data_IF_047590844117
#
_entry.id   IF_047590844117
#
_cell.length_a   1.000
_cell.length_b   1.000
_cell.length_c   1.000
_cell.angle_alpha   90.00
_cell.angle_beta   90.00
_cell.angle_gamma   90.00
#
_symmetry.space_group_name_H-M   'P 1'
#
loop_
_entity.id
_entity.type
_entity.pdbx_description
1 polymer ?
#
# COMPACT_ATOMS: atom_id res chain seq x y z
N UNK A 1 -44.28 17.90 -5.76
CA UNK A 1 -44.02 16.54 -6.31
C UNK A 1 -42.27 16.77 -6.88
N UNK A 2 -41.71 16.11 -6.37
CA UNK A 2 -40.19 16.19 -6.93
C UNK A 2 -39.71 16.43 -8.55
N UNK A 3 -40.80 15.86 -9.52
CA UNK A 3 -40.66 16.00 -10.84
C UNK A 3 -39.33 14.72 -11.27
N UNK A 4 -39.17 14.06 -10.21
CA UNK A 4 -38.27 13.09 -10.95
C UNK A 4 -38.95 11.77 -12.19
N UNK A 5 -38.25 11.39 -12.86
CA UNK A 5 -39.26 11.28 -14.00
C UNK A 5 -39.42 9.30 -13.63
N UNK A 6 -38.46 9.24 -13.06
CA UNK A 6 -38.26 7.90 -12.69
C UNK A 6 -38.45 7.06 -11.35
N UNK A 7 -39.53 6.47 -10.96
CA UNK A 7 -39.57 6.12 -9.20
C UNK A 7 -38.29 5.00 -9.39
N UNK A 8 -38.00 4.94 -7.79
CA UNK A 8 -37.61 4.03 -7.38
C UNK A 8 -38.15 2.67 -7.70
N UNK A 9 -37.39 0.99 -7.77
CA UNK A 9 -38.19 0.09 -7.71
C UNK A 9 -38.44 -0.33 -6.27
N UNK A 10 -39.59 -0.65 -5.80
CA UNK A 10 -39.93 -0.92 -4.77
C UNK A 10 -38.62 -2.21 -3.93
N UNK A 11 -39.02 -3.48 -5.31
CA UNK A 11 -37.70 -4.29 -5.22
C UNK A 11 -36.64 -3.98 -4.21
N UNK A 12 -36.08 -2.79 -4.64
CA UNK A 12 -34.97 -2.51 -4.05
C UNK A 12 -35.05 -1.85 -2.03
N UNK A 13 -36.25 -2.06 -1.37
CA UNK A 13 -35.87 -2.14 -0.21
C UNK A 13 -35.59 -3.19 0.46
N UNK A 14 -36.42 -4.16 -0.40
CA UNK A 14 -36.31 -5.50 0.15
C UNK A 14 -34.76 -6.20 0.08
N UNK A 15 -34.11 -5.60 -1.02
CA UNK A 15 -32.76 -5.81 -1.20
C UNK A 15 -31.77 -5.10 -0.22
N UNK A 16 -32.41 -4.10 0.33
CA UNK A 16 -31.62 -3.13 0.69
C UNK A 16 -31.86 -3.72 2.60
N UNK A 17 -33.21 -4.11 3.11
CA UNK A 17 -33.22 -4.43 3.90
C UNK A 17 -32.49 -6.10 4.24
N UNK A 18 -32.27 -6.72 3.53
CA UNK A 18 -31.11 -7.73 3.29
C UNK A 18 -29.83 -7.34 3.62
N UNK A 19 -29.45 -6.43 3.33
CA UNK A 19 -28.20 -5.78 3.85
C UNK A 19 -27.94 -4.29 4.75
N UNK A 20 -28.14 -4.31 5.68
CA UNK A 20 -28.67 -3.24 6.24
C UNK A 20 -27.27 -2.60 6.63
N UNK A 21 -26.26 -3.10 7.02
CA UNK A 21 -24.84 -2.74 7.27
C UNK A 21 -24.02 -2.02 6.61
N UNK A 22 -24.44 -2.67 5.07
CA UNK A 22 -23.55 -1.95 3.85
C UNK A 22 -24.33 -0.89 3.35
N UNK A 23 -26.12 -0.64 3.19
CA UNK A 23 -26.72 0.46 2.99
C UNK A 23 -26.24 1.46 4.17
N UNK A 24 -26.36 1.58 5.59
CA UNK A 24 -26.15 2.63 6.61
C UNK A 24 -24.65 2.92 6.27
N UNK A 25 -24.07 1.90 5.88
CA UNK A 25 -22.49 2.61 6.02
C UNK A 25 -22.29 3.63 4.23
N UNK A 26 -22.77 3.27 3.46
CA UNK A 26 -23.39 3.79 2.30
C UNK A 26 -23.49 5.50 2.34
N UNK A 27 -24.69 5.44 3.61
CA UNK A 27 -25.54 6.05 3.60
C UNK A 27 -24.74 7.61 4.15
N UNK A 28 -24.36 6.64 5.78
CA UNK A 28 -23.36 7.30 6.15
C UNK A 28 -22.21 8.44 5.27
N UNK A 29 -21.38 7.96 4.26
CA UNK A 29 -20.76 8.12 3.58
C UNK A 29 -21.53 9.43 2.32
N UNK A 30 -22.56 9.24 1.92
CA UNK A 30 -23.38 10.30 1.82
C UNK A 30 -23.21 11.48 2.05
N UNK A 31 -24.10 11.71 3.39
CA UNK A 31 -24.15 12.87 4.03
C UNK A 31 -23.15 12.99 4.35
N UNK A 32 -21.74 12.74 4.69
CA UNK A 32 -20.56 13.42 4.57
C UNK A 32 -19.86 14.16 3.59
N UNK A 33 -20.48 13.29 2.04
CA UNK A 33 -20.21 14.08 0.58
C UNK A 33 -21.11 15.08 0.99
N UNK A 34 -22.24 14.95 0.84
CA UNK A 34 -23.03 16.13 1.23
C UNK A 34 -22.20 17.36 1.94
N UNK A 35 -22.03 17.32 2.92
CA UNK A 35 -21.58 18.46 3.78
C UNK A 35 -20.32 19.06 3.21
N UNK A 36 -19.26 18.36 2.21
CA UNK A 36 -18.18 18.57 1.80
C UNK A 36 -18.31 19.26 0.40
N UNK A 37 -19.73 18.93 -0.24
CA UNK A 37 -20.43 19.62 -1.62
C UNK A 37 -20.85 21.24 -1.14
N UNK A 38 -21.38 21.13 0.05
CA UNK A 38 -22.02 22.66 0.73
C UNK A 38 -20.46 23.15 0.77
N UNK A 39 -19.73 22.73 1.73
CA UNK A 39 -18.58 23.56 2.02
C UNK A 39 -17.53 23.77 0.74
N UNK A 40 -17.75 23.33 -0.45
CA UNK A 40 -17.28 23.61 -1.71
C UNK A 40 -17.57 24.60 -2.27
N UNK A 41 -19.38 24.57 -2.36
CA UNK A 41 -20.03 25.85 -2.46
C UNK A 41 -19.81 27.03 -1.88
N UNK A 42 -19.51 26.66 -0.38
CA UNK A 42 -19.12 28.36 -0.05
C UNK A 42 -18.13 28.39 -0.61
N UNK A 43 -17.05 27.93 -0.87
CA UNK A 43 -15.77 28.86 -1.29
C UNK A 43 -15.82 29.65 -2.19
N UNK A 44 -16.92 28.59 -3.52
CA UNK A 44 -17.49 29.30 -4.79
C UNK A 44 -17.98 31.01 -4.78
N UNK A 45 -18.85 31.08 -3.71
CA UNK A 45 -19.87 31.54 -3.05
C UNK A 45 -19.55 33.20 -2.18
N UNK A 46 -18.21 33.19 -1.88
CA UNK A 46 -17.69 34.46 -0.58
C UNK A 46 -18.45 35.47 -0.88
N UNK A 47 -18.86 36.22 -1.84
CA UNK A 47 -19.81 37.13 -1.96
C UNK A 47 -21.36 37.38 -2.03
N UNK A 48 -22.16 36.05 -1.33
CA UNK A 48 -23.28 35.90 -0.83
C UNK A 48 -23.49 35.29 0.35
N UNK A 49 -23.40 36.49 1.28
CA UNK A 49 -23.51 35.95 2.68
C UNK A 49 -24.62 35.50 3.27
N UNK A 50 -25.80 35.79 2.65
CA UNK A 50 -27.13 35.22 2.80
C UNK A 50 -26.90 33.44 2.38
N UNK A 51 -26.51 33.44 1.17
CA UNK A 51 -26.11 32.11 0.71
C UNK A 51 -25.23 31.09 1.33
N UNK A 52 -24.26 31.93 1.97
CA UNK A 52 -22.72 31.14 2.43
C UNK A 52 -23.36 30.88 3.75
N UNK A 53 -24.14 31.70 4.46
CA UNK A 53 -24.89 31.49 5.89
C UNK A 53 -26.08 30.07 5.89
N UNK A 54 -27.32 29.80 5.04
CA UNK A 54 -27.77 28.57 4.43
C UNK A 54 -26.37 27.43 4.43
N UNK A 55 -25.76 27.84 3.78
CA UNK A 55 -24.81 26.55 3.10
C UNK A 55 -23.88 25.87 4.08
N UNK A 56 -23.60 26.67 5.43
CA UNK A 56 -22.99 26.08 6.71
C UNK A 56 -23.97 26.05 7.89
N UNK A 57 -25.44 26.22 7.21
CA UNK A 57 -26.33 25.31 8.11
C UNK A 57 -26.35 24.01 7.61
N UNK A 58 -27.06 24.03 6.49
CA UNK A 58 -26.86 22.64 5.55
C UNK A 58 -26.11 21.72 5.97
N UNK A 59 -24.59 21.78 5.50
CA UNK A 59 -23.23 21.38 5.71
C UNK A 59 -23.16 20.54 7.28
N UNK A 60 -23.66 21.65 8.32
CA UNK A 60 -23.68 21.41 10.03
C UNK A 60 -24.70 20.08 9.93
N UNK A 61 -25.75 20.10 9.41
CA UNK A 61 -27.31 19.05 9.33
C UNK A 61 -26.39 18.24 8.71
N UNK A 62 -26.18 18.33 7.92
CA UNK A 62 -25.84 16.73 7.25
C UNK A 62 -24.66 15.99 7.71
N UNK A 63 -23.92 16.72 8.42
CA UNK A 63 -22.65 16.21 9.44
C UNK A 63 -23.39 15.33 10.92
N UNK A 64 -24.64 16.40 11.36
CA UNK A 64 -25.71 15.69 12.14
C UNK A 64 -26.23 14.53 11.37
N UNK A 65 -26.40 14.46 10.24
CA UNK A 65 -27.19 13.05 9.97
C UNK A 65 -25.91 12.01 9.88
N UNK A 66 -25.19 12.16 9.60
CA UNK A 66 -23.85 11.15 9.08
C UNK A 66 -23.68 10.73 10.59
N UNK A 67 -23.53 11.61 11.89
CA UNK A 67 -23.20 11.09 12.79
C UNK A 67 -24.40 10.25 13.45
N UNK A 68 -25.93 10.68 13.11
CA UNK A 68 -26.88 9.39 13.63
C UNK A 68 -26.72 8.33 12.87
N UNK A 69 -26.08 8.26 12.01
CA UNK A 69 -26.26 6.94 10.94
C UNK A 69 -24.91 6.15 11.85
N UNK A 70 -24.09 6.90 12.07
CA UNK A 70 -22.91 6.22 12.95
C UNK A 70 -23.09 5.95 14.24
N UNK A 71 -24.10 6.30 14.98
CA UNK A 71 -24.60 6.18 16.12
C UNK A 71 -25.69 4.57 16.01
N UNK A 72 -26.26 4.94 14.70
CA UNK A 72 -27.13 3.32 14.47
C UNK A 72 -26.11 2.56 14.34
N UNK A 73 -25.04 2.74 13.45
CA UNK A 73 -24.14 1.47 12.99
C UNK A 73 -23.57 1.31 14.08
N UNK A 74 -22.92 1.75 15.56
CA UNK A 74 -22.43 1.09 16.46
C UNK A 74 -23.65 0.61 17.62
N UNK A 75 -24.62 1.04 17.49
CA UNK A 75 -25.70 0.68 18.32
C UNK A 75 -26.38 -1.27 17.68
N UNK A 76 -26.18 -1.42 16.64
CA UNK A 76 -26.73 -2.24 15.96
C UNK A 76 -25.25 -3.36 15.62
N UNK A 77 -23.94 -2.95 16.25
CA UNK A 77 -22.88 -4.04 16.62
C UNK A 77 -21.95 -3.55 15.11
N UNK A 78 -22.34 -3.19 14.18
CA UNK A 78 -21.79 -2.88 12.85
C UNK A 78 -20.38 -1.88 13.04
N UNK A 79 -19.48 -2.13 12.20
CA UNK A 79 -18.50 -1.47 12.04
C UNK A 79 -18.54 -0.24 10.69
N UNK A 80 -18.59 0.89 10.75
CA UNK A 80 -18.69 1.88 9.49
C UNK A 80 -17.46 1.52 8.56
N UNK A 81 -17.95 0.83 7.47
CA UNK A 81 -17.20 0.23 6.20
C UNK A 81 -16.46 1.85 5.66
N UNK A 82 -15.47 1.31 4.74
CA UNK A 82 -14.87 2.16 3.85
C UNK A 82 -15.88 3.06 2.96
N UNK A 83 -15.77 3.96 2.31
CA UNK A 83 -16.35 4.74 1.51
C UNK A 83 -16.25 4.01 -0.20
N UNK A 84 -17.08 3.84 -0.46
CA UNK A 84 -17.41 2.86 -1.47
C UNK A 84 -17.35 4.27 -3.07
N UNK A 85 -17.07 3.83 -4.21
CA UNK A 85 -17.21 4.59 -5.39
C UNK A 85 -19.06 4.54 -5.73
N UNK A 86 -19.57 5.69 -5.46
CA UNK A 86 -21.14 5.75 -6.11
C UNK A 86 -20.44 5.94 -8.03
N UNK A 87 -21.46 4.97 -8.50
CA UNK A 87 -21.32 5.12 -10.45
C UNK A 87 -22.24 6.13 -10.65
N UNK A 88 -23.53 6.00 -9.70
CA UNK A 88 -24.89 7.21 -9.83
C UNK A 88 -24.26 8.66 -9.95
N UNK A 89 -23.66 8.82 -8.92
CA UNK A 89 -23.12 10.02 -8.87
C UNK A 89 -21.98 10.15 -9.82
N UNK A 90 -21.40 9.74 -9.66
CA UNK A 90 -20.30 9.87 -11.23
C UNK A 90 -20.74 9.50 -12.50
N UNK A 91 -21.91 9.44 -13.03
CA UNK A 91 -22.50 9.68 -13.91
C UNK A 91 -23.00 10.83 -13.89
N UNK A 92 -23.72 11.40 -13.26
CA UNK A 92 -24.57 12.75 -12.73
C UNK A 92 -23.35 13.71 -12.78
N UNK A 93 -22.54 13.73 -12.19
CA UNK A 93 -20.72 14.54 -12.56
C UNK A 93 -20.58 15.06 -13.79
N UNK A 94 -20.83 13.95 -14.61
CA UNK A 94 -20.36 14.48 -15.93
C UNK A 94 -21.34 15.21 -16.56
N UNK A 95 -22.18 15.20 -16.58
CA UNK A 95 -23.70 16.29 -16.84
C UNK A 95 -23.39 17.77 -16.28
N UNK A 96 -22.43 18.00 -15.01
CA UNK A 96 -21.99 19.52 -15.13
C UNK A 96 -21.03 20.34 -16.24
N UNK A 97 -21.82 21.15 -16.68
CA UNK A 97 -21.16 22.14 -17.46
C UNK A 97 -19.86 23.04 -17.09
N UNK A 98 -18.73 22.73 -17.42
CA UNK A 98 -17.29 23.17 -17.61
C UNK A 98 -17.65 24.61 -18.05
N UNK A 99 -18.68 25.64 -18.36
CA UNK A 99 -18.73 27.22 -18.70
C UNK A 99 -18.01 27.77 -17.72
N UNK A 100 -18.83 28.92 -17.86
CA UNK A 100 -18.37 30.44 -16.84
C UNK A 100 -18.69 29.79 -15.56
N UNK A 101 -17.66 31.03 -15.12
CA UNK A 101 -18.11 30.43 -13.03
C UNK A 101 -19.53 30.38 -12.52
N UNK A 102 -20.07 31.19 -13.10
CA UNK A 102 -21.85 31.49 -12.65
C UNK A 102 -22.52 30.01 -13.26
N UNK A 103 -21.80 29.83 -14.50
CA UNK A 103 -22.47 28.03 -14.95
C UNK A 103 -22.70 26.99 -14.28
N UNK A 104 -21.16 27.47 -14.35
CA UNK A 104 -20.65 26.19 -12.73
C UNK A 104 -21.12 26.07 -11.79
N UNK A 105 -21.35 27.35 -11.14
CA UNK A 105 -22.23 27.51 -9.36
C UNK A 105 -23.42 27.11 -9.70
N UNK A 106 -24.23 27.52 -10.63
CA UNK A 106 -25.75 26.85 -10.64
C UNK A 106 -25.87 25.38 -11.44
N UNK A 107 -25.22 25.14 -12.31
CA UNK A 107 -25.07 23.82 -12.39
C UNK A 107 -24.37 22.78 -11.98
N UNK A 108 -23.96 23.11 -10.31
CA UNK A 108 -23.58 22.05 -8.92
C UNK A 108 -24.80 22.71 -7.87
N UNK A 109 -25.43 23.84 -8.12
CA UNK A 109 -26.51 23.74 -7.37
C UNK A 109 -27.51 22.78 -7.49
N UNK A 110 -27.81 22.92 -9.03
CA UNK A 110 -28.82 21.37 -9.54
C UNK A 110 -28.48 20.09 -9.01
N UNK A 111 -26.81 19.68 -9.72
CA UNK A 111 -26.59 18.78 -9.33
C UNK A 111 -26.90 18.69 -7.82
N UNK A 112 -26.66 19.38 -6.70
CA UNK A 112 -26.77 18.99 -5.38
C UNK A 112 -28.34 18.75 -4.90
N UNK A 113 -28.98 19.96 -5.78
CA UNK A 113 -30.71 20.04 -5.77
C UNK A 113 -31.12 18.27 -6.31
N UNK A 114 -30.48 17.78 -7.40
CA UNK A 114 -31.04 16.09 -7.85
C UNK A 114 -30.10 14.99 -7.10
N UNK A 115 -29.21 14.88 -6.36
CA UNK A 115 -28.70 14.24 -5.03
C UNK A 115 -29.85 14.39 -3.99
N UNK A 116 -30.49 15.22 -3.50
CA UNK A 116 -31.42 15.44 -2.39
C UNK A 116 -32.40 15.17 -2.91
N UNK A 117 -33.33 15.44 -4.02
CA UNK A 117 -34.32 14.44 -4.84
C UNK A 117 -34.33 13.23 -5.16
N UNK A 118 -33.44 12.33 -5.41
CA UNK A 118 -33.45 11.16 -5.41
C UNK A 118 -33.17 10.41 -3.93
N UNK A 119 -32.30 11.03 -3.31
CA UNK A 119 -32.32 10.36 -1.63
C UNK A 119 -33.70 10.19 -1.38
N UNK A 120 -34.52 11.76 -0.87
CA UNK A 120 -35.38 12.07 -0.73
C UNK A 120 -36.80 10.63 -1.46
N UNK A 121 -36.52 10.39 -2.44
CA UNK A 121 -37.22 9.46 -2.88
C UNK A 121 -36.98 7.78 -2.37
N UNK A 122 -35.71 7.82 -2.36
CA UNK A 122 -35.20 6.40 -2.14
C UNK A 122 -35.63 6.22 -0.42
N UNK A 123 -35.16 7.04 0.78
CA UNK A 123 -35.62 7.07 1.61
C UNK A 123 -37.54 7.13 2.06
N UNK A 124 -38.25 7.89 1.18
CA UNK A 124 -39.46 7.34 1.21
C UNK A 124 -40.33 5.82 1.06
N UNK A 125 -38.92 5.60 -0.36
CA UNK A 125 -39.16 3.64 -0.56
C UNK A 125 -38.69 2.99 0.79
N UNK A 126 -37.82 3.18 1.20
CA UNK A 126 -37.23 2.88 2.41
C UNK A 126 -38.38 2.69 3.51
N UNK A 127 -39.16 3.44 4.26
CA UNK A 127 -40.07 3.85 4.56
C UNK A 127 -41.07 3.36 4.52
N UNK A 128 -41.50 3.24 3.21
CA UNK A 128 -42.93 2.51 2.83
C UNK A 128 -42.61 0.78 2.93
N UNK A 129 -41.43 0.22 2.53
CA UNK A 129 -41.21 -1.18 2.40
C UNK A 129 -40.42 -2.05 2.98
N UNK A 130 -39.58 -1.33 4.23
CA UNK A 130 -38.39 -2.07 4.78
C UNK A 130 -39.46 -2.72 6.27
N UNK A 131 -38.83 -3.35 7.10
CA UNK A 131 -39.82 -3.91 8.38
C UNK A 131 -39.21 -3.37 10.05
N UNK A 132 -38.12 -3.11 9.38
CA UNK A 132 -37.39 -2.51 10.75
C UNK A 132 -38.10 -0.81 11.11
N UNK A 133 -38.86 -0.88 11.98
CA UNK A 133 -39.45 0.43 12.66
C UNK A 133 -38.68 1.59 12.89
N UNK A 134 -37.54 1.35 13.79
CA UNK A 134 -36.77 2.29 13.98
C UNK A 134 -35.84 3.06 12.88
N UNK A 135 -35.68 1.76 12.29
CA UNK A 135 -35.25 2.77 10.88
C UNK A 135 -36.57 3.42 9.69
N UNK A 136 -37.79 2.70 9.89
CA UNK A 136 -38.79 3.76 9.21
C UNK A 136 -38.92 4.84 9.43
N UNK A 137 -38.89 5.06 11.11
CA UNK A 137 -39.17 6.37 12.04
C UNK A 137 -37.53 7.35 11.25
N UNK A 138 -36.68 7.15 11.46
CA UNK A 138 -35.23 7.13 11.44
C UNK A 138 -35.42 7.83 9.91
N UNK A 139 -35.08 7.45 8.34
CA UNK A 139 -35.59 7.57 7.29
C UNK A 139 -37.03 8.79 7.21
N UNK A 140 -37.86 8.75 7.47
CA UNK A 140 -38.88 9.56 7.71
C UNK A 140 -38.54 10.63 8.08
N UNK A 141 -37.60 10.85 8.71
CA UNK A 141 -37.36 12.33 9.34
C UNK A 141 -36.48 12.69 8.57
N UNK A 142 -35.63 12.04 7.59
CA UNK A 142 -34.32 12.56 6.68
C UNK A 142 -35.06 12.97 5.85
N UNK A 143 -35.89 11.89 5.23
CA UNK A 143 -36.89 12.16 4.10
C UNK A 143 -37.23 13.87 4.13
N UNK A 144 -37.81 14.39 4.91
CA UNK A 144 -37.94 15.69 4.99
C UNK A 144 -36.92 16.45 5.09
N UNK A 145 -35.82 16.41 5.98
CA UNK A 145 -34.61 17.45 5.44
C UNK A 145 -34.35 17.54 4.53
N UNK A 146 -34.26 16.35 3.55
CA UNK A 146 -33.68 16.29 2.08
C UNK A 146 -34.76 17.24 1.35
N UNK A 147 -36.02 17.15 1.23
CA UNK A 147 -36.99 17.77 0.76
C UNK A 147 -36.75 18.97 0.81
N UNK A 148 -36.35 19.62 2.37
CA UNK A 148 -36.10 20.93 2.36
C UNK A 148 -35.07 21.45 1.49
N UNK A 149 -33.81 20.46 1.54
CA UNK A 149 -32.42 20.78 1.14
C UNK A 149 -32.30 21.15 -0.46
N UNK A 150 -33.38 19.89 -0.99
CA UNK A 150 -33.69 19.66 -2.63
C UNK A 150 -34.39 21.23 -2.82
N UNK A 151 -34.89 21.85 -1.82
CA UNK A 151 -36.06 22.99 -2.54
C UNK A 151 -34.86 24.42 -2.40
N UNK A 152 -34.09 24.34 -1.64
CA UNK A 152 -33.51 25.32 -0.90
C UNK A 152 -32.28 25.60 -1.95
N UNK A 153 -31.64 24.66 -2.61
CA UNK A 153 -30.87 24.42 -3.90
C UNK A 153 -31.14 24.86 -4.80
N UNK A 154 -32.24 24.53 -5.65
CA UNK A 154 -33.26 25.19 -6.44
C UNK A 154 -33.01 26.71 -6.40
N UNK A 155 -33.46 27.18 -5.31
CA UNK A 155 -33.49 28.39 -4.91
C UNK A 155 -32.89 29.26 -5.08
N UNK A 156 -31.38 28.96 -4.50
CA UNK A 156 -30.08 29.54 -4.64
C UNK A 156 -29.58 29.54 -6.63
N UNK A 157 -30.25 28.43 -6.87
CA UNK A 157 -29.36 28.12 -8.68
C UNK A 157 -30.65 29.50 -9.11
N UNK A 158 -32.01 29.79 -8.71
CA UNK A 158 -32.62 30.76 -9.26
C UNK A 158 -32.40 31.72 -8.79
N UNK A 159 -32.01 31.94 -7.54
CA UNK A 159 -31.43 33.76 -7.27
C UNK A 159 -30.05 33.96 -7.50
N UNK A 160 -29.16 33.18 -8.37
CA UNK A 160 -28.23 33.49 -8.61
C UNK A 160 -27.80 33.44 -10.09
N UNK A 161 -29.07 32.92 -10.99
CA UNK A 161 -29.05 32.84 -12.22
C UNK A 161 -30.56 33.50 -12.85
N UNK A 162 -30.76 32.90 -13.87
CA UNK A 162 -32.12 33.78 -14.63
C UNK A 162 -33.07 32.65 -14.72
N UNK A 163 -33.53 32.75 -13.80
CA UNK A 163 -35.22 31.47 -13.19
C UNK A 163 -35.97 31.02 -14.71
N UNK A 164 -35.84 31.74 -15.79
CA UNK A 164 -36.28 30.34 -17.26
C UNK A 164 -35.26 29.51 -16.94
N UNK A 165 -34.33 30.07 -17.37
CA UNK A 165 -33.13 29.66 -18.25
C UNK A 165 -32.94 28.12 -16.62
N UNK A 166 -32.56 28.49 -15.64
CA UNK A 166 -32.01 27.62 -14.30
C UNK A 166 -33.56 26.74 -14.57
N UNK A 167 -34.77 27.01 -14.50
CA UNK A 167 -35.98 25.74 -14.78
C UNK A 167 -35.95 25.19 -15.72
N UNK A 168 -35.96 25.90 -17.17
CA UNK A 168 -35.07 24.96 -18.20
C UNK A 168 -34.02 23.88 -18.28
N UNK A 169 -33.02 23.93 -17.48
CA UNK A 169 -31.77 23.47 -17.58
C UNK A 169 -32.16 22.44 -16.39
N UNK A 170 -33.05 22.63 -15.45
CA UNK A 170 -33.32 21.87 -14.28
C UNK A 170 -34.32 20.39 -14.87
N UNK A 171 -34.75 20.93 -16.13
CA UNK A 171 -35.70 19.99 -16.94
C UNK A 171 -34.46 19.08 -17.53
N UNK A 172 -33.71 19.70 -17.94
CA UNK A 172 -32.50 18.59 -18.85
C UNK A 172 -32.01 17.74 -17.91
N UNK A 173 -31.73 18.58 -16.78
CA UNK A 173 -31.47 17.48 -15.22
C UNK A 173 -32.08 16.08 -15.14
N UNK A 174 -33.38 16.46 -14.93
CA UNK A 174 -34.82 15.60 -14.91
C UNK A 174 -34.58 14.12 -16.37
N UNK A 175 -33.92 15.05 -17.19
CA UNK A 175 -34.20 13.90 -18.84
C UNK A 175 -32.81 13.12 -18.30
N UNK A 176 -31.86 13.69 -18.08
CA UNK A 176 -30.34 13.24 -18.03
C UNK A 176 -30.59 12.06 -16.64
N UNK A 177 -31.12 12.18 -15.76
CA UNK A 177 -31.34 11.37 -14.30
C UNK A 177 -31.98 10.40 -15.03
N UNK A 178 -33.20 10.49 -15.27
CA UNK A 178 -34.18 9.33 -15.84
C UNK A 178 -33.46 8.33 -16.80
N UNK A 179 -31.93 8.97 -18.12
CA UNK A 179 -31.32 8.33 -18.57
C UNK A 179 -30.50 7.66 -17.81
N UNK A 180 -29.86 7.68 -17.13
CA UNK A 180 -28.70 7.26 -15.95
C UNK A 180 -29.29 6.07 -15.83
N UNK A 181 -30.58 6.26 -14.46
CA UNK A 181 -31.34 5.54 -14.02
C UNK A 181 -31.56 4.52 -14.91
N UNK A 182 -32.18 4.64 -16.13
CA UNK A 182 -32.43 3.59 -17.18
C UNK A 182 -32.11 2.50 -17.60
N UNK A 183 -30.69 3.59 -17.65
CA UNK A 183 -29.36 2.28 -17.91
C UNK A 183 -28.52 1.36 -16.76
N UNK A 184 -29.16 1.45 -15.56
CA UNK A 184 -29.02 0.61 -14.50
C UNK A 184 -30.10 -0.38 -14.67
N UNK A 185 -31.11 -0.18 -14.86
CA UNK A 185 -32.43 -0.99 -15.06
C UNK A 185 -32.45 -2.35 -16.04
N UNK A 186 -31.30 -2.79 -16.18
CA UNK A 186 -31.00 -4.19 -16.68
C UNK A 186 -30.55 -5.30 -16.35
N UNK A 187 -30.62 -5.14 -15.15
CA UNK A 187 -30.09 -6.31 -14.36
C UNK A 187 -30.76 -6.33 -13.45
N UNK A 188 -30.69 -7.11 -12.20
CA UNK A 188 -31.48 -7.36 -10.65
C UNK A 188 -30.29 -6.36 -9.85
N UNK A 189 -31.18 -5.96 -9.23
CA UNK A 189 -30.45 -4.41 -8.40
C UNK A 189 -29.72 -5.43 -7.49
N UNK A 190 -28.01 -4.34 -7.24
CA UNK A 190 -27.45 -4.87 -6.22
C UNK A 190 -27.30 -4.29 -5.39
N UNK A 191 -26.76 -4.38 -3.87
CA UNK A 191 -26.74 -4.30 -3.08
C UNK A 191 -25.62 -2.87 -2.56
N UNK A 192 -24.82 -2.91 -3.44
CA UNK A 192 -23.54 -2.63 -3.39
C UNK A 192 -23.37 -0.81 -3.02
N UNK A 193 -24.63 -0.14 -2.84
CA UNK A 193 -24.19 1.08 -2.64
C UNK A 193 -25.65 1.78 -2.39
N UNK A 194 -25.99 2.74 -1.85
CA UNK A 194 -27.22 3.70 -1.65
C UNK A 194 -28.12 4.29 -2.29
N UNK A 195 -26.77 4.85 -3.46
CA UNK A 195 -27.65 5.61 -5.23
C UNK A 195 -27.58 4.34 -6.23
N UNK A 196 -26.88 3.19 -5.62
CA UNK A 196 -26.29 2.43 -7.37
C UNK A 196 -27.90 1.79 -7.63
N UNK A 197 -27.51 1.44 -9.05
CA UNK A 197 -28.02 0.10 -9.86
C UNK A 197 -27.13 -0.40 -10.34
N UNK A 198 -27.08 -1.95 -10.96
CA UNK A 198 -26.40 -2.61 -10.83
C UNK A 198 -25.42 -2.53 -12.24
N UNK A 199 -24.62 -2.48 -12.50
CA UNK A 199 -23.36 -1.90 -13.91
C UNK A 199 -23.09 -3.12 -14.38
N UNK A 200 -23.20 -3.15 -16.10
CA UNK A 200 -22.26 -4.20 -16.70
C UNK A 200 -20.33 -4.54 -16.23
N UNK A 201 -20.33 -4.74 -15.13
CA UNK A 201 -18.81 -5.59 -15.16
C UNK A 201 -18.07 -5.95 -16.53
N UNK A 202 -17.36 -4.52 -16.59
CA UNK A 202 -15.82 -4.81 -17.36
C UNK A 202 -15.33 -4.48 -16.89
N UNK A 203 -15.27 -3.91 -16.31
CA UNK A 203 -13.17 -2.82 -15.58
C UNK A 203 -13.55 -3.75 -14.11
N UNK A 204 -14.25 -4.30 -13.71
CA UNK A 204 -13.66 -4.90 -12.07
C UNK A 204 -13.23 -5.92 -12.63
N UNK A 205 -12.97 -6.97 -13.10
CA UNK A 205 -12.66 -8.47 -13.71
C UNK A 205 -11.32 -7.74 -13.77
N UNK A 206 -10.70 -6.47 -15.24
CA UNK A 206 -9.64 -6.87 -15.24
C UNK A 206 -8.64 -6.03 -13.89
N UNK A 207 -9.13 -5.21 -13.23
CA UNK A 207 -8.45 -4.85 -11.76
C UNK A 207 -8.57 -6.19 -10.47
N UNK A 208 -9.37 -6.88 -10.87
CA UNK A 208 -9.24 -8.61 -9.91
C UNK A 208 -8.41 -9.53 -10.54
N UNK A 209 -8.37 -9.49 -11.92
CA UNK A 209 -7.45 -9.75 -12.66
C UNK A 209 -6.19 -9.27 -12.11
N UNK A 210 -5.82 -8.24 -12.56
CA UNK A 210 -4.13 -7.73 -12.56
C UNK A 210 -4.21 -7.76 -10.92
N UNK A 211 -5.01 -7.69 -9.81
CA UNK A 211 -4.35 -8.06 -8.16
C UNK A 211 -4.33 -9.28 -7.75
N UNK A 212 -4.88 -10.41 -8.78
CA UNK A 212 -4.67 -11.91 -8.31
C UNK A 212 -3.36 -12.27 -9.18
N UNK A 213 -2.90 -11.53 -10.25
CA UNK A 213 -1.56 -11.74 -11.16
C UNK A 213 -0.51 -11.24 -10.37
N UNK A 214 -0.52 -10.15 -9.71
CA UNK A 214 0.64 -9.49 -8.72
C UNK A 214 0.54 -10.37 -7.42
N UNK A 215 -0.17 -11.09 -7.10
CA UNK A 215 -0.06 -11.67 -6.01
C UNK A 215 0.27 -13.32 -6.37
N UNK A 216 0.28 -14.13 -7.47
CA UNK A 216 0.40 -14.85 -7.92
C UNK A 216 2.05 -14.38 -8.28
N UNK A 217 2.30 -13.36 -8.36
CA UNK A 217 3.71 -13.49 -9.23
C UNK A 217 4.71 -13.28 -7.79
N UNK A 218 4.08 -12.31 -6.78
CA UNK A 218 4.64 -12.39 -5.39
C UNK A 218 5.17 -13.67 -4.68
N UNK A 219 4.12 -14.44 -4.83
CA UNK A 219 4.58 -16.00 -4.25
C UNK A 219 5.50 -16.68 -5.22
N UNK A 220 5.25 -16.88 -6.64
CA UNK A 220 5.92 -18.10 -8.07
C UNK A 220 7.29 -16.95 -7.97
N UNK A 221 7.56 -16.19 -7.79
CA UNK A 221 8.42 -15.17 -8.25
C UNK A 221 9.77 -15.48 -7.62
N UNK A 222 9.79 -15.60 -6.36
CA UNK A 222 10.86 -15.93 -5.31
C UNK A 222 11.42 -17.41 -5.86
N UNK A 223 10.33 -18.30 -5.80
CA UNK A 223 10.29 -19.62 -6.52
C UNK A 223 11.00 -20.26 -7.44
N UNK A 224 10.61 -19.68 -8.86
CA UNK A 224 10.71 -19.72 -9.65
C UNK A 224 12.48 -18.96 -10.33
N UNK A 225 12.76 -17.90 -9.34
CA UNK A 225 13.87 -17.25 -9.65
C UNK A 225 15.23 -18.35 -8.60
N UNK A 226 14.47 -18.15 -7.64
CA UNK A 226 15.68 -19.77 -6.78
C UNK A 226 15.67 -21.14 -7.69
N UNK A 227 15.23 -21.55 -7.95
CA UNK A 227 14.97 -22.58 -9.12
C UNK A 227 15.89 -23.02 -10.51
N UNK A 228 15.88 -21.22 -11.06
CA UNK A 228 16.31 -20.64 -11.93
C UNK A 228 17.61 -20.14 -12.44
N UNK A 229 18.33 -19.95 -10.71
CA UNK A 229 19.73 -19.72 -10.02
C UNK A 229 20.32 -21.01 -9.90
N UNK A 230 19.59 -22.20 -9.35
CA UNK A 230 20.33 -23.32 -8.90
C UNK A 230 20.55 -24.09 -10.42
N UNK A 231 19.72 -23.97 -11.42
CA UNK A 231 19.97 -24.78 -12.75
C UNK A 231 21.11 -23.92 -13.55
N UNK A 232 20.36 -22.79 -13.28
CA UNK A 232 21.58 -21.67 -14.06
C UNK A 232 23.35 -22.20 -13.78
N UNK A 233 23.77 -22.54 -12.24
CA UNK A 233 24.75 -23.23 -11.52
C UNK A 233 25.25 -24.62 -12.07
N UNK A 234 24.33 -25.44 -12.26
CA UNK A 234 24.35 -26.64 -12.43
C UNK A 234 25.13 -26.93 -13.90
N UNK A 235 23.91 -26.15 -14.76
CA UNK A 235 24.29 -25.90 -16.28
C UNK A 235 25.74 -24.96 -16.67
N UNK A 236 26.39 -24.34 -15.86
CA UNK A 236 27.60 -23.86 -15.75
C UNK A 236 28.39 -24.54 -15.34
N UNK A 237 28.52 -25.54 -14.76
CA UNK A 237 29.30 -26.57 -14.33
C UNK A 237 29.66 -27.30 -15.60
N UNK A 238 28.44 -28.08 -15.61
CA UNK A 238 28.52 -29.15 -16.24
C UNK A 238 28.59 -28.76 -17.92
N UNK A 239 28.75 -27.54 -18.03
CA UNK A 239 29.53 -27.10 -19.24
C UNK A 239 30.41 -27.29 -19.93
N UNK A 240 31.49 -26.51 -18.34
CA UNK A 240 32.84 -26.55 -18.14
C UNK A 240 33.32 -27.63 -18.59
N UNK A 241 33.07 -28.54 -18.02
CA UNK A 241 33.20 -29.86 -18.08
C UNK A 241 33.01 -30.86 -18.99
N UNK A 242 32.93 -30.94 -20.41
CA UNK A 242 32.20 -31.72 -21.26
C UNK A 242 32.28 -33.53 -20.87
N UNK A 243 33.36 -33.66 -21.09
CA UNK A 243 34.00 -34.95 -20.64
C UNK A 243 33.44 -35.66 -20.00
N UNK A 244 32.95 -35.20 -18.56
CA UNK A 244 32.32 -35.86 -17.73
C UNK A 244 30.55 -35.59 -17.52
N UNK A 245 30.22 -34.37 -18.37
CA UNK A 245 29.05 -33.69 -18.48
C UNK A 245 27.95 -34.96 -19.07
N UNK A 246 28.58 -35.55 -20.12
CA UNK A 246 28.06 -35.73 -21.82
C UNK A 246 27.30 -37.28 -21.74
N UNK A 247 28.41 -37.71 -20.52
CA UNK A 247 27.91 -39.73 -20.15
C UNK A 247 27.25 -39.23 -18.75
N UNK A 248 26.77 -38.50 -18.17
CA UNK A 248 25.91 -38.03 -17.06
C UNK A 248 24.83 -37.94 -16.84
N UNK A 249 24.12 -38.40 -15.88
CA UNK A 249 22.85 -37.55 -15.94
C UNK A 249 23.11 -35.69 -15.34
N UNK A 250 22.63 -35.02 -15.54
CA UNK A 250 22.54 -33.31 -15.49
C UNK A 250 22.60 -32.97 -13.81
N UNK A 251 23.44 -32.60 -13.54
CA UNK A 251 23.91 -32.22 -11.96
C UNK A 251 24.47 -32.83 -11.22
N UNK A 252 25.34 -34.69 -12.21
CA UNK A 252 26.25 -35.37 -11.53
C UNK A 252 27.32 -34.38 -11.58
N UNK A 253 28.04 -33.88 -12.55
CA UNK A 253 29.10 -33.24 -12.36
C UNK A 253 29.39 -32.11 -11.44
N UNK A 254 28.77 -31.69 -11.23
CA UNK A 254 28.42 -30.52 -9.84
C UNK A 254 28.65 -31.36 -8.70
N UNK A 255 28.35 -32.60 -8.34
CA UNK A 255 28.22 -33.40 -7.24
C UNK A 255 30.15 -33.77 -6.90
N UNK A 256 30.03 -34.35 -8.15
CA UNK A 256 31.83 -35.13 -8.25
C UNK A 256 32.71 -33.66 -7.87
N UNK A 257 32.10 -32.81 -8.40
CA UNK A 257 32.92 -31.24 -7.80
C UNK A 257 33.30 -31.09 -6.55
N UNK A 258 32.29 -31.09 -5.96
CA UNK A 258 31.72 -30.97 -4.61
C UNK A 258 32.25 -31.58 -3.86
N UNK A 259 31.84 -33.15 -4.20
CA UNK A 259 32.88 -34.39 -2.89
C UNK A 259 34.40 -34.34 -3.27
N UNK A 260 35.57 -33.84 -4.53
CA UNK A 260 36.20 -33.37 -4.82
C UNK A 260 37.18 -32.56 -4.01
N UNK A 261 36.17 -31.40 -4.01
CA UNK A 261 36.23 -30.30 -3.12
C UNK A 261 36.74 -30.38 -2.15
N UNK A 262 35.06 -30.97 -0.98
CA UNK A 262 35.86 -31.83 0.19
C UNK A 262 36.84 -32.14 0.44
N UNK A 263 36.85 -33.24 -0.34
CA UNK A 263 38.28 -34.56 -0.75
C UNK A 263 39.11 -33.88 -0.10
N UNK A 264 39.86 -33.03 -1.19
CA UNK A 264 40.62 -31.80 -0.88
C UNK A 264 41.01 -30.92 0.27
N UNK A 265 39.40 -30.66 0.76
CA UNK A 265 39.67 -29.85 1.95
C UNK A 265 40.25 -31.04 3.14
N UNK A 266 39.39 -32.07 2.89
CA UNK A 266 40.08 -33.27 4.01
C UNK A 266 41.30 -33.87 4.19
N UNK A 267 41.90 -33.89 2.87
CA UNK A 267 43.26 -34.45 2.54
C UNK A 267 44.11 -33.28 3.38
N UNK A 268 43.94 -32.09 2.84
CA UNK A 268 44.62 -30.96 3.47
C UNK A 268 44.85 -30.91 5.03
N UNK A 269 43.62 -31.47 5.94
CA UNK A 269 43.75 -30.91 7.02
C UNK A 269 44.24 -31.85 7.74
N UNK A 270 43.58 -33.31 7.28
CA UNK A 270 43.75 -34.22 8.00
C UNK A 270 45.41 -35.43 7.98
N UNK A 271 46.00 -35.22 6.62
CA UNK A 271 46.98 -36.18 6.58
C UNK A 271 48.26 -34.71 6.41
N UNK A 272 49.56 -34.81 7.13
CA UNK A 272 50.71 -34.43 7.41
C UNK A 272 50.93 -34.21 5.70
N UNK A 273 51.36 -35.15 4.67
CA UNK A 273 51.53 -35.32 3.52
C UNK A 273 50.74 -34.11 2.64
N UNK A 274 49.12 -33.86 2.91
CA UNK A 274 48.58 -33.04 2.07
C UNK A 274 48.64 -31.27 2.56
N UNK A 275 49.05 -30.99 3.68
CA UNK A 275 49.69 -30.03 4.50
C UNK A 275 50.92 -29.54 3.99
N UNK A 276 51.85 -30.50 3.03
CA UNK A 276 53.04 -30.16 3.29
C UNK A 276 53.61 -29.87 1.45
N UNK A 277 52.38 -30.68 0.35
CA UNK A 277 51.79 -30.72 -0.66
C UNK A 277 51.45 -28.67 -0.81
N UNK A 278 50.30 -28.76 -0.03
CA UNK A 278 49.74 -26.85 0.17
C UNK A 278 50.52 -25.87 0.57
N UNK A 279 51.26 -26.09 1.27
CA UNK A 279 52.19 -25.21 1.80
C UNK A 279 53.45 -24.98 0.94
N UNK A 280 54.24 -25.80 0.13
CA UNK A 280 54.64 -26.22 -0.77
C UNK A 280 54.16 -24.97 -2.33
N UNK A 281 53.23 -25.46 -2.66
CA UNK A 281 52.26 -24.92 -4.25
C UNK A 281 52.22 -23.23 -3.75
N UNK A 282 51.00 -23.12 -2.08
CA UNK A 282 50.79 -21.86 -1.75
C UNK A 282 52.15 -20.95 -1.63
N UNK A 283 53.31 -21.55 -0.74
CA UNK A 283 54.72 -21.07 -0.95
C UNK A 283 55.83 -20.79 -2.25
N UNK A 284 55.29 -21.74 -3.57
CA UNK A 284 55.89 -21.13 -5.03
C UNK A 284 54.80 -20.35 -5.58
N UNK A 285 53.86 -20.22 -5.38
CA UNK A 285 52.52 -19.23 -6.05
C UNK A 285 52.86 -17.86 -5.72
N UNK A 286 52.88 -17.83 -4.27
CA UNK A 286 53.60 -15.97 -3.53
C UNK A 286 54.84 -15.76 -3.71
N UNK A 287 55.85 -16.63 -4.30
CA UNK A 287 57.52 -16.16 -4.30
C UNK A 287 57.28 -15.60 -5.86
N UNK A 288 56.61 -16.57 -7.06
CA UNK A 288 56.46 -16.41 -8.21
C UNK A 288 55.81 -14.72 -8.95
N UNK A 289 57.20 -14.16 -9.50
CA UNK A 289 56.91 -12.50 -9.79
C UNK A 289 55.67 -12.83 -10.57
N UNK A 290 55.23 -11.56 -10.33
CA UNK A 290 53.79 -11.51 -11.46
C UNK A 290 52.43 -11.91 -11.01
N UNK A 291 52.50 -13.21 -10.76
CA UNK A 291 51.02 -13.98 -10.04
C UNK A 291 51.07 -13.40 -8.41
N UNK A 292 52.24 -13.73 -7.93
CA UNK A 292 51.59 -12.98 -6.30
C UNK A 292 51.34 -11.89 -6.10
N UNK A 293 51.20 -11.00 -7.10
CA UNK A 293 50.16 -10.12 -7.27
C UNK A 293 48.76 -10.03 -7.44
N UNK A 294 48.32 -11.25 -7.98
CA UNK A 294 46.74 -12.19 -8.33
C UNK A 294 46.89 -12.67 -6.78
N UNK A 295 47.67 -13.87 -6.59
CA UNK A 295 47.33 -14.94 -5.93
C UNK A 295 47.25 -14.14 -4.41
N UNK A 296 48.49 -13.60 -4.21
CA UNK A 296 47.91 -13.29 -2.51
C UNK A 296 46.66 -12.31 -1.77
N UNK A 297 46.63 -11.09 -2.93
CA UNK A 297 45.19 -10.48 -2.78
C UNK A 297 43.91 -11.42 -2.58
N UNK A 298 43.95 -12.60 -3.70
CA UNK A 298 42.97 -12.96 -3.95
C UNK A 298 42.58 -13.90 -2.49
N UNK A 299 44.15 -14.81 -2.15
CA UNK A 299 44.21 -15.83 -0.85
C UNK A 299 43.94 -14.58 0.49
N UNK A 300 44.18 -13.67 0.37
CA UNK A 300 43.66 -12.61 1.68
C UNK A 300 42.43 -12.34 1.33
N UNK A 301 41.28 -12.13 0.43
CA UNK A 301 39.72 -11.40 0.05
C UNK A 301 39.35 -13.00 0.98
N UNK A 302 40.17 -14.06 0.20
CA UNK A 302 38.94 -15.68 0.08
C UNK A 302 38.84 -16.04 2.01
N UNK A 303 40.20 -15.97 2.09
CA UNK A 303 40.51 -16.16 3.62
C UNK A 303 39.72 -15.31 4.86
N UNK A 304 39.59 -13.87 4.41
CA UNK A 304 39.11 -13.13 5.27
C UNK A 304 37.10 -13.63 5.38
N UNK A 305 36.95 -14.41 4.26
CA UNK A 305 35.12 -15.10 4.37
C UNK A 305 35.08 -15.79 4.91
N UNK A 306 36.28 -16.84 4.93
CA UNK A 306 36.66 -18.70 5.04
C UNK A 306 37.41 -18.76 5.80
N UNK A 307 37.12 -19.27 6.82
CA UNK A 307 38.13 -20.00 8.12
C UNK A 307 37.80 -19.49 9.47
N UNK A 308 38.86 -19.42 10.39
CA UNK A 308 38.53 -18.43 12.19
C UNK A 308 38.70 -17.29 11.90
N UNK A 309 39.43 -16.23 11.03
CA UNK A 309 39.25 -15.03 10.73
C UNK A 309 38.38 -14.12 10.38
N UNK A 310 37.01 -14.55 10.46
CA UNK A 310 36.35 -14.00 9.43
C UNK A 310 35.98 -12.33 9.69
N UNK A 311 36.31 -11.19 9.04
CA UNK A 311 36.54 -9.89 9.25
C UNK A 311 35.01 -9.57 8.93
N UNK A 312 34.03 -10.54 8.70
CA UNK A 312 32.55 -9.36 9.00
C UNK A 312 31.52 -10.10 9.77
N UNK A 313 32.02 -11.03 10.92
CA UNK A 313 31.49 -11.72 11.69
C UNK A 313 30.80 -10.83 13.23
N UNK A 314 31.72 -9.19 13.08
CA UNK A 314 31.67 -8.36 13.98
C UNK A 314 30.56 -7.37 14.04
N UNK A 315 29.00 -7.05 14.00
CA UNK A 315 27.99 -6.31 13.95
C UNK A 315 28.46 -5.07 14.69
N UNK A 316 28.66 -3.75 13.93
CA UNK A 316 28.18 -2.59 14.90
C UNK A 316 27.47 -1.68 14.36
N UNK A 317 27.28 -0.70 15.44
CA UNK A 317 26.24 0.16 15.27
C UNK A 317 27.21 1.64 15.08
N UNK A 318 27.62 2.08 14.04
CA UNK A 318 28.08 3.31 14.04
C UNK A 318 27.72 4.82 13.79
N UNK A 319 27.91 5.24 14.62
CA UNK A 319 27.68 6.98 14.35
C UNK A 319 28.19 7.81 13.30
N UNK A 320 27.44 8.00 12.30
CA UNK A 320 27.71 8.69 10.77
C UNK A 320 27.69 10.29 11.22
N UNK A 321 27.00 10.71 11.93
CA UNK A 321 26.40 12.00 12.03
C UNK A 321 26.25 12.28 13.58
N UNK A 322 26.46 13.68 14.15
CA UNK A 322 26.16 14.04 15.74
C UNK A 322 25.12 14.88 15.86
N UNK A 323 24.79 16.25 14.71
CA UNK A 323 23.82 16.61 14.61
C UNK A 323 22.94 16.71 13.25
N UNK A 324 21.85 16.16 12.73
CA UNK A 324 20.82 15.24 13.30
C UNK A 324 22.40 13.34 14.04
N UNK A 325 21.61 12.88 14.89
CA UNK A 325 22.29 11.79 15.27
C UNK A 325 21.66 10.48 14.44
N UNK A 326 22.76 10.43 13.84
CA UNK A 326 23.09 9.43 12.73
C UNK A 326 23.33 7.87 12.65
N UNK A 327 22.92 6.84 13.17
CA UNK A 327 23.47 5.19 13.48
C UNK A 327 23.17 4.45 12.30
N UNK A 328 24.06 3.66 11.66
CA UNK A 328 23.90 3.04 10.69
C UNK A 328 24.79 1.35 11.22
N UNK A 329 24.31 0.46 10.31
CA UNK A 329 24.98 -1.13 10.65
C UNK A 329 25.92 -1.23 9.68
N UNK A 330 27.18 -1.63 10.72
CA UNK A 330 28.54 -1.75 9.81
C UNK A 330 28.91 -3.04 10.59
N UNK A 331 29.93 -3.67 9.78
CA UNK A 331 30.86 -4.82 10.30
C UNK A 331 32.34 -4.03 10.70
N UNK A 332 32.74 -4.29 11.47
CA UNK A 332 34.03 -4.00 12.26
C UNK A 332 35.20 -4.64 11.27
N UNK A 333 35.76 -4.36 10.33
CA UNK A 333 36.72 -5.13 9.34
C UNK A 333 38.60 -5.28 10.25
N UNK A 334 38.64 -3.72 10.62
CA UNK A 334 39.69 -3.79 11.71
C UNK A 334 40.17 -3.26 12.52
N UNK A 335 40.35 -3.58 13.81
CA UNK A 335 40.19 -3.12 15.17
C UNK A 335 41.01 -2.05 15.36
N UNK A 336 42.60 -2.30 15.04
CA UNK A 336 43.45 -0.92 14.73
C UNK A 336 44.15 -0.47 13.98
N UNK A 337 43.98 0.54 13.57
CA UNK A 337 44.54 1.38 12.66
C UNK A 337 45.96 1.99 13.00
N UNK A 338 46.85 1.80 13.45
CA UNK A 338 47.93 2.25 14.32
C UNK A 338 48.76 1.86 13.19
N UNK A 339 48.67 0.86 12.58
CA UNK A 339 50.04 1.01 10.86
C UNK A 339 49.85 2.40 10.27
N UNK A 340 48.54 2.58 10.18
CA UNK A 340 48.72 3.94 9.06
C UNK A 340 48.69 5.54 10.58
N UNK A 341 49.57 5.08 11.41
CA UNK A 341 49.77 6.28 12.29
C UNK A 341 48.09 6.93 13.09
N UNK A 342 47.17 6.53 12.70
CA UNK A 342 45.58 6.27 13.85
C UNK A 342 45.41 5.23 15.20
N UNK A 343 46.15 5.65 16.03
CA UNK A 343 45.98 4.24 16.53
C UNK A 343 44.84 4.41 17.99
N UNK A 344 43.69 5.22 17.66
CA UNK A 344 42.13 5.65 18.45
C UNK A 344 41.15 5.13 16.77
N UNK A 345 41.13 4.75 15.68
CA UNK A 345 40.41 4.63 14.67
C UNK A 345 40.32 3.20 14.59
N UNK A 346 39.36 2.57 13.53
CA UNK A 346 39.26 1.78 12.97
C UNK A 346 38.02 1.77 11.98
N UNK A 347 38.40 0.76 10.93
CA UNK A 347 37.68 0.14 9.84
C UNK A 347 36.85 -0.37 9.42
N UNK A 348 35.29 -0.03 9.34
CA UNK A 348 34.13 -0.56 9.54
C UNK A 348 33.39 -0.21 8.00
N UNK A 349 33.11 -1.47 7.43
CA UNK A 349 32.31 -1.87 6.08
C UNK A 349 30.70 -1.41 6.76
N UNK A 350 30.56 -0.50 5.43
CA UNK A 350 28.90 0.07 5.57
C UNK A 350 28.44 -0.79 4.54
N UNK A 351 27.35 -1.10 4.44
CA UNK A 351 26.42 -2.26 3.06
C UNK A 351 25.78 -0.95 2.50
N UNK A 352 25.25 -1.14 1.33
CA UNK A 352 24.75 -0.40 0.88
C UNK A 352 23.47 -1.39 0.75
N UNK A 353 21.63 -0.39 0.74
CA UNK A 353 20.82 -0.96 0.81
C UNK A 353 20.54 -1.30 -0.51
N UNK A 354 19.44 -2.37 -0.83
CA UNK A 354 19.40 -2.96 -2.28
C UNK A 354 20.75 -3.34 -2.92
N UNK A 355 21.97 -3.38 -2.86
CA UNK A 355 22.83 -3.73 -3.45
C UNK A 355 24.23 -4.60 -2.41
N UNK A 356 25.05 -4.92 -3.20
CA UNK A 356 26.09 -5.86 -3.10
C UNK A 356 27.15 -4.86 -3.17
N UNK A 357 27.15 -3.79 -2.42
CA UNK A 357 28.67 -3.29 -2.52
C UNK A 357 28.65 -2.39 -1.11
N UNK A 358 29.68 -1.47 -0.35
CA UNK A 358 29.29 -0.88 0.55
C UNK A 358 30.81 0.34 0.61
N UNK A 359 30.80 1.08 1.58
CA UNK A 359 31.92 1.93 1.63
C UNK A 359 32.59 1.16 2.94
N UNK A 360 34.45 1.73 2.93
CA UNK A 360 34.71 1.15 4.27
C UNK A 360 34.93 2.71 4.88
N UNK A 361 34.64 2.93 6.13
CA UNK A 361 34.96 4.49 6.54
C UNK A 361 35.83 3.92 8.14
N UNK A 362 36.56 5.16 8.25
CA UNK A 362 37.97 5.04 9.59
C UNK A 362 36.76 6.31 10.21
N UNK A 363 36.61 5.42 11.81
CA UNK A 363 36.24 6.17 12.24
C UNK A 363 36.91 5.67 13.79
N UNK A 364 36.59 6.90 14.75
CA UNK A 364 37.18 6.65 16.45
C UNK A 364 36.54 5.63 16.72
N UNK A 365 36.73 5.20 17.91
CA UNK A 365 35.97 3.47 18.57
C UNK A 365 34.98 4.22 19.07
N UNK A 366 34.96 5.58 19.91
CA UNK A 366 33.72 6.17 20.63
C UNK A 366 32.80 5.70 19.65
N UNK A 367 32.97 6.02 18.60
CA UNK A 367 31.71 6.40 17.49
C UNK A 367 31.06 4.67 17.22
N UNK A 368 31.40 4.10 17.89
CA UNK A 368 31.05 2.58 17.25
C UNK A 368 30.50 1.92 18.76
N UNK A 369 29.07 1.30 18.41
CA UNK A 369 28.67 0.21 19.46
C UNK A 369 27.93 -1.26 18.95
N UNK A 370 28.81 -2.27 20.16
CA UNK A 370 28.48 -3.79 19.35
C UNK A 370 27.02 -3.77 18.92
N UNK A 371 26.39 -4.25 17.92
CA UNK A 371 24.99 -4.85 17.98
C UNK A 371 24.67 -6.16 18.89
N UNK A 372 23.70 -5.75 19.95
CA UNK A 372 23.28 -6.99 20.46
C UNK A 372 22.13 -7.13 20.39
N UNK A 373 21.93 -8.57 19.98
CA UNK A 373 20.15 -9.32 20.02
C UNK A 373 20.61 -9.84 18.55
N UNK A 374 21.65 -9.45 17.46
CA UNK A 374 21.63 -9.67 16.20
C UNK A 374 22.86 -10.52 15.91
N UNK A 375 22.55 -11.76 14.93
CA UNK A 375 23.87 -12.42 14.17
C UNK A 375 24.52 -11.64 13.25
N UNK A 376 25.80 -12.00 12.72
CA UNK A 376 26.50 -10.92 11.59
C UNK A 376 25.44 -11.28 10.23
N UNK A 377 24.52 -12.03 10.24
CA UNK A 377 23.57 -12.73 8.89
C UNK A 377 22.48 -11.99 9.09
N UNK A 378 21.50 -11.79 10.40
CA UNK A 378 20.72 -10.73 10.68
C UNK A 378 21.24 -9.21 10.16
N UNK A 379 22.24 -8.94 10.76
CA UNK A 379 23.01 -7.93 10.77
C UNK A 379 22.95 -7.35 9.08
N UNK A 380 23.62 -8.27 8.27
CA UNK A 380 23.77 -7.93 7.05
C UNK A 380 22.06 -7.54 6.31
N UNK A 381 21.12 -8.81 6.91
CA UNK A 381 20.09 -9.09 5.68
C UNK A 381 19.47 -7.39 6.20
N UNK A 382 19.11 -6.89 7.14
CA UNK A 382 18.72 -5.73 7.62
C UNK A 382 19.26 -4.54 7.25
N UNK A 383 20.57 -4.58 7.04
CA UNK A 383 21.21 -3.37 6.41
C UNK A 383 20.72 -3.29 4.72
N UNK A 384 20.74 -4.43 3.95
CA UNK A 384 20.85 -4.20 2.63
C UNK A 384 19.50 -4.34 2.12
N UNK A 385 18.59 -5.25 3.31
CA UNK A 385 17.14 -4.82 3.01
C UNK A 385 16.69 -3.42 3.03
N UNK A 386 17.20 -2.57 3.33
CA UNK A 386 17.17 -1.01 3.66
C UNK A 386 16.09 -1.10 4.73
N UNK A 387 16.24 -2.14 6.34
CA UNK A 387 15.49 -1.98 6.96
C UNK A 387 14.27 -2.31 7.17
N UNK A 388 13.60 -2.90 5.72
CA UNK A 388 12.39 -4.07 5.87
C UNK A 388 12.62 -5.16 6.40
N UNK A 389 13.64 -6.01 6.19
CA UNK A 389 13.74 -7.20 6.95
C UNK A 389 13.82 -6.54 8.56
N UNK A 390 12.96 -7.13 9.24
CA UNK A 390 13.12 -6.17 10.94
C UNK A 390 14.01 -7.12 11.44
N UNK A 391 14.26 -6.87 13.08
CA UNK A 391 15.19 -7.47 13.49
C UNK A 391 15.24 -8.76 14.21
N UNK A 392 14.17 -9.73 13.61
CA UNK A 392 14.17 -10.97 13.86
C UNK A 392 14.79 -12.06 13.44
N UNK A 393 15.66 -12.10 14.63
CA UNK A 393 16.63 -13.72 13.77
C UNK A 393 15.64 -14.22 15.03
N UNK A 394 15.40 -15.91 14.22
CA UNK A 394 14.60 -16.66 15.16
C UNK A 394 15.10 -16.69 16.45
N UNK A 395 14.07 -16.96 17.51
CA UNK A 395 14.05 -16.80 18.88
C UNK A 395 13.89 -16.16 19.83
N UNK A 396 13.38 -14.83 19.54
CA UNK A 396 13.11 -13.56 20.64
C UNK A 396 11.97 -13.35 20.49
N UNK A 397 10.53 -14.17 21.59
CA UNK A 397 9.44 -13.82 21.45
C UNK A 397 9.62 -12.20 23.17
N UNK A 398 9.33 -11.19 22.00
CA UNK A 398 8.96 -10.19 22.88
C UNK A 398 7.40 -10.00 23.05
N UNK A 399 6.82 -10.42 24.64
CA UNK A 399 5.72 -9.90 24.68
C UNK A 399 5.56 -8.36 24.85
N UNK A 400 4.77 -7.77 23.79
CA UNK A 400 4.11 -6.42 24.33
C UNK A 400 3.86 -6.27 25.35
N UNK A 401 4.33 -5.85 26.26
CA UNK A 401 4.21 -4.76 27.65
C UNK A 401 5.44 -4.47 27.87
N UNK A 402 5.51 -2.75 27.34
CA UNK A 402 5.95 -2.03 28.02
C UNK A 402 5.98 -0.75 27.25
N UNK A 403 4.61 0.26 27.62
CA UNK A 403 4.02 1.27 28.01
C UNK A 403 4.76 2.08 27.28
N UNK A 404 3.62 3.15 26.40
CA UNK A 404 3.58 4.19 26.14
C UNK A 404 4.13 4.97 27.29
N UNK A 405 4.86 6.12 27.56
CA UNK A 405 4.99 6.82 28.71
C UNK A 405 6.63 7.98 27.92
N UNK A 406 6.64 8.89 27.52
CA UNK A 406 7.57 10.20 27.45
C UNK A 406 8.29 9.77 26.04
N UNK A 407 7.91 10.70 24.78
CA UNK A 407 8.29 11.64 24.46
C UNK A 407 7.40 12.43 23.44
#
# INVERSE_FOLDING_TARGET
MFKLKLPTDPRWANIAEGNISEILTDHAWCEQKAASNAITLITMLPEYPEIVTELLAIAQEELEHFNQVHEIIKARGFELGRARKDDYVNDLVKFIVQGSREDLIIDRMLFAAMIEARSCERFKVLTENIKDEELKVFYRELMISEANHYTTFIGFARQLGDPEKVNKRWEEWLEYEAKVIQSYGKKEPSTDNFHSMPRKNSEYFLNQFLKYLFQGLMIIGPITLTVFVIWAIISSIDSNIPFLSENLYPGITFLIVVMATVGIGYLGNKLVFGRFIFDRIDGFLEKTPGVKHIYTPTKEVMSSFVGDKKKFNDPVWVKTNENPEIWRIGFLTQKDMGAVGKHQFVAVYLPHSYAISGWVIITEKKNIKPVVGMNAASAMKFAVSGGVAGFHGGDASFSSEEKENEL
#
